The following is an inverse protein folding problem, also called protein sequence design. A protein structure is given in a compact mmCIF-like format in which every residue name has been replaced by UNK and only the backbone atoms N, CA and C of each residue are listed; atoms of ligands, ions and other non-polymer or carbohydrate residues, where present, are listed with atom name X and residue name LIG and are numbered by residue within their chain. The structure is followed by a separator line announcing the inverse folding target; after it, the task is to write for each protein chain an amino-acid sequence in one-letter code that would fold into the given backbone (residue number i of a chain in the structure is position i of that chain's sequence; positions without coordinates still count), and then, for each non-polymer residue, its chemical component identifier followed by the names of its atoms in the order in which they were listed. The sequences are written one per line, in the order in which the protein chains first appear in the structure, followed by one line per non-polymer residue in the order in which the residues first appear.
data_IF_893356671345
#
_entry.id   IF_893356671345
#
_cell.length_a   1.000
_cell.length_b   1.000
_cell.length_c   1.000
_cell.angle_alpha   90.00
_cell.angle_beta   90.00
_cell.angle_gamma   90.00
#
_symmetry.space_group_name_H-M   'P 1'
#
loop_
_entity.id
_entity.type
_entity.pdbx_description
1 polymer ?
#
# COMPACT_ATOMS: atom_id res chain seq x y z
N UNK A 1 -13.50 33.71 -33.74
CA UNK A 1 -13.64 32.64 -34.28
C UNK A 1 -13.31 32.21 -32.24
N UNK A 2 -14.89 32.45 -31.31
CA UNK A 2 -15.16 31.87 -30.36
C UNK A 2 -14.69 30.93 -29.64
N UNK A 3 -14.32 31.58 -28.53
CA UNK A 3 -14.36 30.67 -27.10
C UNK A 3 -15.35 29.40 -26.92
N UNK A 4 -15.18 28.54 -27.41
CA UNK A 4 -16.36 27.21 -26.57
C UNK A 4 -15.79 27.45 -25.11
N UNK A 5 -16.80 27.99 -24.60
CA UNK A 5 -17.10 27.54 -23.29
C UNK A 5 -17.31 26.61 -22.59
N UNK A 6 -16.86 25.66 -22.45
CA UNK A 6 -16.79 24.40 -22.05
C UNK A 6 -17.27 24.45 -19.98
N UNK A 7 -17.81 24.89 -19.30
CA UNK A 7 -18.67 24.89 -18.07
C UNK A 7 -19.22 23.57 -18.21
N UNK A 8 -18.84 22.73 -17.90
CA UNK A 8 -19.22 21.32 -17.46
C UNK A 8 -19.81 20.97 -15.79
N UNK A 9 -21.27 21.07 -16.15
CA UNK A 9 -21.60 21.12 -14.23
C UNK A 9 -21.75 19.66 -14.33
N UNK A 10 -21.24 19.14 -13.50
CA UNK A 10 -21.58 17.79 -12.84
C UNK A 10 -22.83 17.99 -12.32
N UNK A 11 -23.23 17.02 -12.99
CA UNK A 11 -24.81 16.33 -12.39
C UNK A 11 -24.42 15.93 -11.48
N UNK A 12 -24.89 16.35 -10.49
CA UNK A 12 -25.14 15.58 -9.14
C UNK A 12 -25.09 14.11 -8.68
N UNK A 13 -23.82 14.06 -7.86
CA UNK A 13 -23.34 13.22 -7.07
C UNK A 13 -23.80 13.69 -5.68
N UNK A 14 -25.44 13.12 -5.52
CA UNK A 14 -25.82 13.45 -4.60
C UNK A 14 -25.78 12.43 -3.39
N UNK A 15 -24.86 11.80 -3.04
CA UNK A 15 -24.29 11.32 -1.44
C UNK A 15 -24.85 12.17 -0.20
N UNK A 16 -26.19 12.58 -0.40
CA UNK A 16 -27.20 13.64 0.54
C UNK A 16 -26.19 13.65 2.43
N UNK A 17 -24.96 14.27 2.61
CA UNK A 17 -24.51 13.76 3.73
C UNK A 17 -23.43 14.96 4.47
N UNK A 18 -21.89 15.48 3.26
CA UNK A 18 -21.32 16.44 3.43
C UNK A 18 -22.35 17.92 2.93
N UNK A 19 -22.30 19.06 4.34
CA UNK A 19 -22.98 20.20 4.21
C UNK A 19 -21.51 21.67 3.49
N UNK A 20 -20.86 20.79 3.11
CA UNK A 20 -19.32 21.76 3.11
C UNK A 20 -19.04 21.61 1.46
N UNK A 21 -19.06 20.66 0.87
CA UNK A 21 -18.67 20.71 -0.86
C UNK A 21 -17.36 21.01 -0.55
N UNK A 22 -16.85 20.26 0.39
CA UNK A 22 -14.89 20.31 0.46
C UNK A 22 -14.37 19.20 -0.58
N UNK A 23 -15.01 18.24 -1.24
CA UNK A 23 -14.99 17.07 -1.54
C UNK A 23 -14.13 17.18 -3.25
N UNK A 24 -15.25 18.15 -3.79
CA UNK A 24 -14.83 18.68 -5.36
C UNK A 24 -13.75 19.86 -5.10
N UNK A 25 -13.14 20.75 -3.79
CA UNK A 25 -12.18 21.88 -3.99
C UNK A 25 -10.69 21.25 -3.87
N UNK A 26 -10.64 19.85 -2.85
CA UNK A 26 -9.28 19.37 -1.96
C UNK A 26 -8.78 18.51 -3.30
N UNK A 27 -9.78 17.67 -3.82
CA UNK A 27 -9.56 17.17 -5.13
C UNK A 27 -8.75 17.81 -5.90
N UNK A 28 -9.83 18.99 -6.66
CA UNK A 28 -8.96 19.35 -7.75
C UNK A 28 -7.57 20.50 -7.32
N UNK A 29 -7.62 20.87 -6.28
CA UNK A 29 -5.72 21.20 -6.12
C UNK A 29 -4.83 20.48 -6.12
N UNK A 30 -4.55 19.11 -6.07
CA UNK A 30 -3.80 18.12 -6.14
C UNK A 30 -3.99 17.38 -7.33
N UNK A 31 -5.23 17.38 -8.07
CA UNK A 31 -5.32 17.70 -9.78
C UNK A 31 -4.45 18.17 -10.93
N UNK A 32 -4.42 19.14 -10.27
CA UNK A 32 -3.99 20.58 -11.21
C UNK A 32 -2.75 20.05 -11.44
N UNK A 33 -1.56 18.88 -10.89
CA UNK A 33 -0.41 18.28 -11.76
C UNK A 33 -0.71 17.16 -12.00
N UNK A 34 -2.05 16.40 -11.60
CA UNK A 34 -2.59 14.95 -11.87
C UNK A 34 -2.85 15.07 -13.60
N UNK A 35 -3.46 16.37 -14.21
CA UNK A 35 -4.48 16.50 -15.47
C UNK A 35 -3.32 16.18 -16.54
N UNK A 36 -1.92 15.78 -16.22
CA UNK A 36 -0.67 15.30 -17.23
C UNK A 36 -0.14 13.51 -17.54
N UNK A 37 -1.68 12.77 -16.09
CA UNK A 37 -1.26 11.47 -16.24
C UNK A 37 -2.29 10.66 -15.91
N UNK A 38 -3.39 11.75 -15.76
CA UNK A 38 -4.75 11.05 -16.29
C UNK A 38 -5.19 11.70 -17.69
N UNK A 39 -4.96 11.15 -18.49
CA UNK A 39 -5.43 11.22 -19.93
C UNK A 39 -6.84 10.56 -19.70
N UNK A 40 -8.08 11.07 -19.73
CA UNK A 40 -9.10 10.71 -19.40
C UNK A 40 -9.34 9.09 -18.09
N UNK A 41 -9.76 9.79 -17.41
CA UNK A 41 -9.90 8.83 -16.01
C UNK A 41 -11.14 7.65 -16.90
N UNK A 42 -10.07 6.60 -17.33
CA UNK A 42 -11.38 4.90 -17.49
C UNK A 42 -12.46 5.01 -16.57
N UNK A 43 -13.41 5.08 -16.83
CA UNK A 43 -14.31 4.85 -16.34
C UNK A 43 -14.73 4.35 -14.82
N UNK A 44 -14.04 2.47 -15.61
CA UNK A 44 -14.35 1.24 -14.77
C UNK A 44 -13.30 1.27 -14.20
N UNK A 45 -12.45 1.81 -13.39
CA UNK A 45 -10.93 1.30 -12.64
C UNK A 45 -11.69 0.08 -11.60
N UNK A 46 -10.81 -0.71 -11.08
CA UNK A 46 -11.15 -1.97 -9.84
C UNK A 46 -10.26 -2.16 -9.02
N UNK A 47 -8.93 -1.72 -9.55
CA UNK A 47 -7.92 -1.61 -8.35
C UNK A 47 -6.55 -0.75 -8.77
N UNK A 48 -6.74 0.07 -7.56
CA UNK A 48 -5.81 1.45 -7.25
C UNK A 48 -4.87 0.75 -6.99
N UNK A 49 -3.52 1.01 -6.86
CA UNK A 49 -2.16 0.41 -6.83
C UNK A 49 -2.15 1.87 -6.35
N UNK A 50 -1.36 2.07 -4.81
CA UNK A 50 -0.94 2.93 -4.75
C UNK A 50 0.14 3.21 -3.91
N UNK A 51 1.77 4.35 -4.02
CA UNK A 51 2.65 4.03 -3.31
C UNK A 51 3.48 5.48 -3.04
N UNK A 52 3.77 6.04 -2.00
CA UNK A 52 4.27 7.23 -1.62
C UNK A 52 5.62 7.01 -2.30
N UNK A 53 6.10 6.09 -2.14
CA UNK A 53 7.95 5.99 -2.58
C UNK A 53 8.62 5.85 -1.28
N UNK A 54 8.32 6.08 0.17
CA UNK A 54 9.44 6.23 1.06
C UNK A 54 10.13 4.38 1.64
N UNK A 55 9.75 3.92 1.13
CA UNK A 55 10.01 2.58 1.31
C UNK A 55 10.64 1.84 -0.31
N UNK A 56 11.07 1.88 -1.28
CA UNK A 56 10.84 1.06 -2.21
C UNK A 56 12.40 -0.06 -2.35
N UNK A 57 11.59 -0.82 -2.19
CA UNK A 57 12.43 -2.26 -1.85
C UNK A 57 13.79 -2.06 -1.18
N UNK A 58 15.02 -2.08 -1.49
CA UNK A 58 16.29 -1.97 -0.76
C UNK A 58 16.77 -0.48 -0.73
N UNK A 59 16.02 0.36 -1.96
CA UNK A 59 16.75 2.02 -2.42
C UNK A 59 16.33 2.34 -1.03
N UNK A 60 15.22 2.36 -0.42
CA UNK A 60 14.28 3.46 0.57
C UNK A 60 13.50 4.42 0.15
N UNK A 61 14.13 5.48 0.27
CA UNK A 61 13.39 6.68 0.17
C UNK A 61 13.66 7.22 -1.37
N UNK A 62 12.77 6.92 -1.83
CA UNK A 62 12.55 7.72 -3.55
C UNK A 62 11.54 8.35 -3.71
N UNK A 63 10.63 8.54 -3.35
CA UNK A 63 9.95 10.09 -3.23
C UNK A 63 8.84 9.48 -4.96
N UNK A 64 8.46 9.99 -5.94
CA UNK A 64 8.03 10.32 -6.82
C UNK A 64 8.17 8.93 -7.70
N UNK A 65 9.78 8.80 -7.76
CA UNK A 65 10.77 8.09 -8.74
C UNK A 65 9.36 6.70 -8.35
N UNK A 66 9.48 6.39 -7.15
CA UNK A 66 9.23 5.07 -6.75
C UNK A 66 7.62 4.55 -7.44
N UNK A 67 7.17 5.44 -8.58
CA UNK A 67 5.83 5.07 -9.35
C UNK A 67 5.77 4.07 -10.22
N UNK A 68 7.26 3.77 -10.27
CA UNK A 68 7.43 2.08 -11.27
C UNK A 68 7.30 0.89 -10.49
N UNK A 69 6.94 0.86 -9.08
CA UNK A 69 6.34 -0.15 -8.36
C UNK A 69 4.92 -0.34 -8.84
N UNK A 70 3.98 0.71 -8.70
CA UNK A 70 2.64 0.58 -8.73
C UNK A 70 2.58 -0.27 -10.70
N UNK A 71 3.10 0.62 -11.59
CA UNK A 71 3.22 0.18 -12.56
C UNK A 71 3.68 -1.12 -13.19
N UNK A 72 4.93 -1.60 -12.07
CA UNK A 72 5.14 -3.34 -12.18
C UNK A 72 4.06 -3.86 -11.62
N UNK A 73 4.07 -3.74 -10.84
CA UNK A 73 2.68 -4.52 -10.23
C UNK A 73 1.27 -4.69 -11.00
N UNK A 74 0.93 -3.28 -11.63
CA UNK A 74 -0.40 -3.47 -12.89
C UNK A 74 -0.09 -4.65 -13.89
N UNK A 75 1.31 -4.62 -13.95
CA UNK A 75 2.04 -5.42 -15.30
C UNK A 75 1.57 -6.88 -14.52
N UNK A 76 2.21 -7.10 -13.22
CA UNK A 76 1.51 -8.87 -12.95
C UNK A 76 0.48 -9.15 -12.70
N UNK A 77 -0.52 -7.89 -12.11
CA UNK A 77 -2.49 -8.30 -12.18
C UNK A 77 -2.42 -8.47 -13.65
N UNK A 78 -2.07 -7.50 -14.58
CA UNK A 78 -2.74 -8.01 -15.96
C UNK A 78 -2.39 -9.63 -16.63
N UNK A 79 -0.61 -9.85 -16.22
CA UNK A 79 -0.05 -10.79 -16.94
C UNK A 79 -0.48 -12.20 -16.34
N UNK A 80 -0.74 -12.13 -14.75
CA UNK A 80 -0.75 -13.59 -14.36
C UNK A 80 -1.92 -13.60 -13.66
N UNK A 81 -2.99 -12.77 -13.13
CA UNK A 81 -3.87 -12.54 -12.79
C UNK A 81 -5.19 -12.85 -13.83
N UNK A 82 -4.83 -11.70 -15.04
CA UNK A 82 -5.54 -11.99 -16.26
C UNK A 82 -6.53 -10.55 -16.44
N UNK A 83 -6.38 -9.67 -15.46
CA UNK A 83 -7.53 -8.37 -15.01
C UNK A 83 -7.04 -7.47 -16.31
N UNK A 84 -8.41 -6.77 -16.79
CA UNK A 84 -7.84 -5.83 -17.66
C UNK A 84 -7.10 -4.61 -17.45
N UNK A 85 -6.42 -4.26 -18.43
CA UNK A 85 -5.50 -3.24 -18.10
C UNK A 85 -6.15 -1.72 -18.03
N UNK A 86 -7.41 -1.77 -18.51
CA UNK A 86 -8.62 -0.41 -17.76
C UNK A 86 -9.04 -0.52 -16.38
N UNK A 87 -8.98 -1.64 -15.99
CA UNK A 87 -9.58 -2.02 -14.83
C UNK A 87 -8.34 -1.33 -13.31
N UNK A 88 -6.97 -0.88 -14.12
CA UNK A 88 -5.69 -0.91 -13.35
C UNK A 88 -5.45 0.79 -13.29
N UNK A 89 -5.19 1.29 -11.49
CA UNK A 89 -5.13 2.74 -11.65
C UNK A 89 -3.69 2.44 -11.00
N UNK A 90 -2.67 2.92 -11.46
CA UNK A 90 -1.27 3.08 -10.96
C UNK A 90 -1.06 4.34 -10.23
N UNK A 91 -0.87 4.93 -8.77
CA UNK A 91 -0.88 5.98 -8.51
C UNK A 91 0.48 6.45 -7.58
N UNK A 92 1.13 7.28 -7.52
CA UNK A 92 1.74 7.75 -6.56
C UNK A 92 1.50 9.21 -5.77
N UNK A 93 1.68 8.96 -4.64
CA UNK A 93 1.17 9.85 -3.47
C UNK A 93 2.63 10.54 -3.11
N UNK A 94 2.62 12.04 -4.05
CA UNK A 94 3.88 12.66 -3.64
C UNK A 94 3.75 13.74 -2.68
N UNK A 95 4.44 13.07 -1.77
CA UNK A 95 4.28 13.70 -0.50
C UNK A 95 5.67 14.56 -0.01
N UNK A 96 6.61 14.70 -0.67
CA UNK A 96 8.24 14.89 -1.06
C UNK A 96 9.39 13.44 -0.68
N UNK A 97 10.10 13.97 -0.11
CA UNK A 97 11.87 12.97 0.10
C UNK A 97 12.42 13.43 0.73
N UNK A 98 12.66 12.50 1.86
CA UNK A 98 13.99 12.36 3.09
C UNK A 98 14.85 11.93 1.98
N UNK A 99 15.42 11.52 1.31
CA UNK A 99 16.93 11.23 0.25
C UNK A 99 17.22 12.56 -0.37
N UNK A 100 17.94 12.99 0.40
CA UNK A 100 18.64 14.03 -0.51
C UNK A 100 19.50 13.69 -1.75
N UNK A 101 20.26 12.69 -2.06
CA UNK A 101 20.36 12.29 -3.47
C UNK A 101 19.32 12.20 -4.53
N UNK A 102 18.37 11.97 -3.99
CA UNK A 102 17.07 11.76 -4.87
C UNK A 102 16.87 13.49 -4.70
N UNK A 103 16.75 14.35 -3.99
CA UNK A 103 16.24 15.48 -3.73
C UNK A 103 17.36 16.34 -4.39
N UNK A 104 18.14 16.15 -5.06
CA UNK A 104 19.74 16.83 -5.30
C UNK A 104 19.39 16.44 -6.66
N UNK A 105 18.93 15.68 -6.99
CA UNK A 105 19.02 15.25 -8.96
C UNK A 105 18.13 16.07 -9.61
N UNK A 106 18.91 16.50 -10.84
CA UNK A 106 18.37 17.61 -11.57
C UNK A 106 17.22 16.71 -12.32
N UNK A 107 16.58 15.52 -12.37
CA UNK A 107 15.93 14.73 -13.23
C UNK A 107 14.83 14.76 -12.39
N UNK A 108 15.20 14.50 -10.76
CA UNK A 108 14.11 14.29 -10.22
C UNK A 108 12.67 15.19 -10.26
N UNK A 109 11.60 14.39 -10.66
CA UNK A 109 9.91 14.38 -11.10
C UNK A 109 9.29 14.66 -9.97
N UNK A 110 9.36 14.81 -8.63
CA UNK A 110 8.69 14.84 -7.41
C UNK A 110 8.82 16.43 -7.03
N UNK A 111 8.10 16.73 -5.75
CA UNK A 111 8.39 17.53 -4.93
C UNK A 111 9.48 17.96 -4.58
N UNK A 112 10.41 18.94 -4.71
CA UNK A 112 11.62 19.22 -3.74
C UNK A 112 11.51 19.89 -2.82
N UNK A 113 11.14 18.80 -1.73
CA UNK A 113 10.92 19.57 -0.29
C UNK A 113 11.09 17.85 0.88
N UNK A 114 11.39 17.92 1.38
CA UNK A 114 10.91 16.74 2.88
C UNK A 114 9.50 16.55 2.69
N UNK A 115 9.62 15.31 3.69
CA UNK A 115 8.58 14.56 3.76
C UNK A 115 7.21 14.89 4.25
N UNK A 116 5.87 15.35 4.00
CA UNK A 116 4.70 15.56 5.09
C UNK A 116 4.63 14.48 5.51
N UNK A 117 4.29 14.65 6.92
CA UNK A 117 4.15 13.68 7.92
C UNK A 117 3.54 13.90 9.21
N UNK A 118 2.82 13.25 10.00
CA UNK A 118 1.64 13.12 10.68
C UNK A 118 0.33 13.38 10.11
N UNK A 119 -0.52 14.55 10.68
CA UNK A 119 -1.81 14.62 10.36
C UNK A 119 -1.88 14.59 9.34
N UNK A 120 -1.23 15.81 8.58
CA UNK A 120 -1.00 16.42 6.94
C UNK A 120 -1.34 14.87 6.16
N UNK A 121 -0.42 14.14 6.83
CA UNK A 121 0.04 13.15 5.65
C UNK A 121 -1.46 12.60 5.89
N UNK A 122 -2.11 11.75 6.62
CA UNK A 122 -3.11 11.18 7.12
C UNK A 122 -4.31 11.82 6.55
N UNK A 123 -4.45 13.15 6.56
CA UNK A 123 -5.53 13.77 6.20
C UNK A 123 -5.79 13.20 4.30
N UNK A 124 -4.40 13.82 3.56
CA UNK A 124 -4.42 13.52 2.47
C UNK A 124 -4.57 12.09 1.88
N UNK A 125 -4.50 10.77 2.93
CA UNK A 125 -4.70 9.64 2.78
C UNK A 125 -6.25 9.47 2.93
N UNK A 126 -6.72 9.71 3.60
CA UNK A 126 -8.32 9.91 3.98
C UNK A 126 -8.70 10.71 2.67
N UNK A 127 -8.56 11.89 2.25
CA UNK A 127 -9.05 12.58 1.11
C UNK A 127 -8.81 11.44 -0.15
N UNK A 128 -7.79 11.08 -0.32
CA UNK A 128 -7.60 9.95 -1.63
C UNK A 128 -8.46 8.57 -1.50
N UNK A 129 -8.45 8.11 -0.29
CA UNK A 129 -9.27 6.91 -0.10
C UNK A 129 -10.81 7.36 -0.46
N UNK A 130 -11.36 8.32 -0.09
CA UNK A 130 -12.67 8.84 -0.23
C UNK A 130 -12.97 9.30 -1.36
N UNK A 131 -11.84 9.82 -2.26
CA UNK A 131 -12.02 10.16 -3.55
C UNK A 131 -11.73 8.95 -4.83
N UNK A 132 -11.03 7.70 -4.16
CA UNK A 132 -11.22 7.12 -4.91
C UNK A 132 -12.91 5.79 -5.00
N UNK A 133 -12.94 5.67 -3.69
CA UNK A 133 -14.61 4.91 -3.30
C UNK A 133 -15.58 6.01 -3.70
N UNK A 134 -15.42 7.23 -3.76
CA UNK A 134 -16.75 7.68 -4.28
C UNK A 134 -17.10 7.86 -5.73
N UNK A 135 -15.48 7.95 -6.35
CA UNK A 135 -15.53 7.95 -7.91
C UNK A 135 -15.67 6.30 -8.86
N UNK A 136 -15.34 5.45 -7.90
CA UNK A 136 -15.16 4.06 -8.55
C UNK A 136 -16.44 2.51 -7.78
N UNK A 137 -16.50 3.30 -6.32
CA UNK A 137 -16.89 2.33 -5.47
C UNK A 137 -16.29 1.75 -4.60
N UNK A 138 -17.21 1.36 -3.53
CA UNK A 138 -17.03 0.89 -2.46
C UNK A 138 -15.66 -0.57 -2.41
N UNK A 139 -16.57 -0.98 -3.66
CA UNK A 139 -15.62 -2.67 -4.19
C UNK A 139 -14.29 -2.22 -4.82
N UNK A 140 -13.87 -0.77 -5.32
CA UNK A 140 -12.43 -0.64 -5.57
C UNK A 140 -11.31 -1.28 -4.50
N UNK A 141 -10.65 -2.38 -4.94
CA UNK A 141 -9.33 -2.84 -4.49
C UNK A 141 -8.50 -1.63 -4.28
N UNK A 142 -7.98 -1.34 -3.39
CA UNK A 142 -7.02 -0.67 -3.10
C UNK A 142 -5.64 -1.01 -2.75
N UNK A 143 -4.63 -1.13 -3.18
CA UNK A 143 -3.51 -1.71 -2.86
C UNK A 143 -2.06 -0.54 -2.74
N UNK A 144 -1.86 -1.04 -1.18
CA UNK A 144 -0.59 -0.35 -0.73
C UNK A 144 0.19 -0.99 -0.85
N UNK A 145 1.65 -0.14 -1.68
CA UNK A 145 2.70 -0.59 -2.24
C UNK A 145 4.30 0.09 -1.70
N UNK A 146 5.19 -0.37 -1.06
CA UNK A 146 6.21 0.11 -0.92
C UNK A 146 5.97 1.50 0.53
N UNK A 147 5.17 1.46 1.07
CA UNK A 147 4.67 2.36 2.26
C UNK A 147 5.90 2.08 3.48
N UNK A 148 6.05 3.09 3.86
CA UNK A 148 6.85 2.83 5.22
C UNK A 148 6.34 1.78 6.24
N UNK A 149 6.94 0.85 6.82
CA UNK A 149 6.31 -0.12 7.69
C UNK A 149 5.37 0.52 8.92
N UNK A 150 5.68 1.72 9.65
CA UNK A 150 5.09 1.84 10.42
C UNK A 150 3.69 2.69 9.61
N UNK A 151 3.81 3.61 8.53
CA UNK A 151 2.30 3.80 8.07
C UNK A 151 2.08 2.89 7.00
N UNK A 152 2.16 2.13 6.51
CA UNK A 152 1.76 0.80 6.15
C UNK A 152 0.91 -0.15 7.55
N UNK A 153 0.91 -0.42 8.49
CA UNK A 153 0.43 -0.88 9.51
C UNK A 153 -0.42 -0.07 10.08
N UNK A 154 0.16 1.24 9.99
CA UNK A 154 -1.27 2.37 10.60
C UNK A 154 -2.48 2.69 9.53
N UNK A 155 -2.31 2.88 8.32
CA UNK A 155 -3.46 2.51 7.51
C UNK A 155 -4.12 1.79 7.23
N UNK A 156 -3.01 0.06 7.30
CA UNK A 156 -4.21 -0.89 7.17
C UNK A 156 -4.79 -1.43 8.06
N UNK A 157 -4.83 -0.65 9.55
CA UNK A 157 -5.25 -0.86 10.94
C UNK A 157 -6.48 0.30 10.45
N UNK A 158 -6.55 1.54 9.75
CA UNK A 158 -7.80 2.00 9.95
C UNK A 158 -8.80 1.97 8.41
N UNK A 159 -8.31 1.45 7.81
CA UNK A 159 -8.95 1.49 6.44
C UNK A 159 -9.35 -0.12 6.02
N UNK A 160 -8.66 -1.04 6.97
CA UNK A 160 -9.11 -2.35 6.30
C UNK A 160 -10.80 -2.91 6.62
N UNK A 161 -11.87 -2.67 7.70
CA UNK A 161 -13.04 -2.51 8.42
C UNK A 161 -14.05 -1.62 7.46
N UNK A 162 -13.43 -0.92 6.71
CA UNK A 162 -14.66 0.27 6.01
C UNK A 162 -14.25 0.04 4.34
N UNK A 163 -12.79 -0.50 3.91
CA UNK A 163 -12.51 -0.24 2.89
C UNK A 163 -12.01 -1.28 1.71
N UNK A 164 -11.82 -2.00 0.72
CA UNK A 164 -11.45 -2.63 0.13
C UNK A 164 -9.84 -2.32 -0.10
N UNK A 165 -8.99 -2.80 0.93
CA UNK A 165 -7.96 -2.65 1.16
C UNK A 165 -6.69 -3.40 1.20
N UNK A 166 -5.56 -3.93 0.94
CA UNK A 166 -4.36 -4.52 1.25
C UNK A 166 -3.02 -3.79 1.30
N UNK A 167 -2.14 -4.26 1.83
CA UNK A 167 -0.72 -3.68 1.97
C UNK A 167 -0.06 -4.67 1.59
N UNK A 168 0.31 -5.20 0.50
CA UNK A 168 1.28 -6.21 -0.29
C UNK A 168 2.60 -6.53 0.44
N UNK A 169 3.26 -5.59 0.92
CA UNK A 169 4.35 -5.62 1.84
C UNK A 169 4.09 -6.62 2.84
N UNK A 170 3.04 -6.48 3.55
CA UNK A 170 2.82 -7.23 4.90
C UNK A 170 2.04 -8.16 4.10
N UNK A 171 0.98 -8.37 3.55
CA UNK A 171 0.07 -9.57 3.24
C UNK A 171 -0.08 -10.13 2.49
N UNK A 172 0.74 -9.94 1.75
CA UNK A 172 1.17 -10.83 0.04
C UNK A 172 2.32 -11.41 0.97
N UNK A 173 3.56 -10.99 1.19
CA UNK A 173 4.66 -11.67 1.57
C UNK A 173 4.04 -12.35 2.52
N UNK A 174 3.26 -12.31 3.35
CA UNK A 174 2.92 -13.55 4.57
C UNK A 174 1.98 -14.29 3.89
N UNK A 175 1.34 -14.21 3.15
CA UNK A 175 0.98 -15.31 2.03
C UNK A 175 1.82 -16.38 1.31
N UNK A 176 2.83 -15.65 0.71
CA UNK A 176 3.54 -16.49 -0.06
C UNK A 176 4.55 -17.20 0.97
N UNK A 177 4.98 -16.99 2.16
CA UNK A 177 5.57 -17.71 3.03
C UNK A 177 4.88 -18.29 3.50
N UNK A 178 3.59 -18.80 4.03
CA UNK A 178 2.76 -19.51 4.71
C UNK A 178 2.49 -20.26 3.73
N UNK A 179 2.15 -20.29 2.26
CA UNK A 179 2.50 -21.23 1.32
C UNK A 179 3.27 -22.26 1.01
N UNK A 180 4.47 -21.60 1.02
CA UNK A 180 5.82 -22.00 1.18
C UNK A 180 6.21 -23.45 2.34
N UNK A 181 5.62 -22.84 3.27
CA UNK A 181 5.17 -23.26 4.64
C UNK A 181 4.10 -24.52 4.57
N UNK A 182 3.41 -24.08 4.13
CA UNK A 182 2.22 -25.57 3.82
C UNK A 182 2.92 -26.38 2.93
N UNK A 183 3.26 -26.42 1.66
CA UNK A 183 3.83 -26.91 0.58
C UNK A 183 5.10 -27.67 1.05
N UNK A 184 6.02 -27.15 2.04
CA UNK A 184 6.84 -28.34 2.49
C UNK A 184 6.42 -29.51 3.06
N UNK A 185 5.01 -29.60 3.75
CA UNK A 185 4.86 -30.62 4.79
C UNK A 185 4.67 -32.06 3.52
N UNK A 186 4.51 -31.68 2.31
CA UNK A 186 4.58 -33.10 1.42
C UNK A 186 6.52 -33.65 1.66
N UNK A 187 6.98 -33.06 2.00
CA UNK A 187 8.61 -32.91 1.52
C UNK A 187 8.83 -33.28 3.05
N UNK A 188 8.50 -32.62 4.10
CA UNK A 188 8.87 -33.03 5.66
C UNK A 188 8.08 -34.02 6.32
N UNK A 189 6.51 -34.21 6.24
CA UNK A 189 5.76 -34.46 6.83
C UNK A 189 5.28 -34.20 7.92
N UNK A 190 6.28 -32.89 8.62
CA UNK A 190 5.84 -32.52 9.45
C UNK A 190 4.33 -31.39 9.31
N UNK A 191 3.68 -31.34 10.76
CA UNK A 191 2.56 -29.98 10.68
C UNK A 191 3.04 -28.85 10.95
N UNK A 192 2.45 -27.44 11.01
CA UNK A 192 2.75 -26.28 11.08
C UNK A 192 3.51 -25.97 12.45
N UNK A 193 2.65 -26.65 13.63
CA UNK A 193 2.88 -26.90 15.40
C UNK A 193 4.00 -27.56 15.51
N UNK A 194 4.82 -28.11 14.37
CA UNK A 194 5.94 -29.27 15.19
C UNK A 194 7.32 -28.38 14.26
N UNK A 195 6.98 -27.25 13.91
CA UNK A 195 8.46 -26.40 13.40
C UNK A 195 8.53 -25.56 14.90
N UNK A 196 9.68 -25.52 14.30
CA UNK A 196 10.82 -23.85 14.99
C UNK A 196 11.02 -23.25 13.66
N UNK A 197 10.51 -22.03 13.76
CA UNK A 197 10.36 -21.00 12.78
C UNK A 197 11.77 -20.02 13.55
N UNK A 198 12.31 -19.38 12.44
CA UNK A 198 13.57 -18.60 12.68
C UNK A 198 13.89 -17.60 11.31
N UNK A 199 12.96 -16.10 12.18
CA UNK A 199 12.69 -14.85 11.25
C UNK A 199 14.38 -14.05 11.53
N UNK A 200 14.72 -13.92 10.65
CA UNK A 200 16.20 -12.71 10.39
C UNK A 200 16.34 -11.57 10.03
N UNK A 201 16.10 -11.05 10.96
CA UNK A 201 15.76 -9.24 10.16
C UNK A 201 14.79 -8.47 11.13
N UNK A 202 14.19 -9.26 12.35
CA UNK A 202 13.55 -8.25 13.31
C UNK A 202 14.49 -6.87 13.56
N UNK A 203 14.63 -5.63 12.96
CA UNK A 203 15.07 -4.71 13.47
C UNK A 203 14.36 -4.32 14.36
N UNK A 204 15.57 -3.07 15.36
CA UNK A 204 15.04 -2.79 16.55
C UNK A 204 13.31 -2.18 17.09
N UNK A 205 13.00 -1.82 15.34
CA UNK A 205 11.45 -1.41 15.41
C UNK A 205 10.28 -3.10 15.45
N UNK A 206 11.03 -4.14 15.43
CA UNK A 206 9.98 -5.35 15.60
C UNK A 206 9.88 -5.50 16.53
N UNK A 207 10.69 -5.29 17.70
CA UNK A 207 10.52 -5.72 18.63
C UNK A 207 8.87 -5.24 19.72
N UNK A 208 8.39 -4.37 18.79
CA UNK A 208 6.78 -4.14 19.54
C UNK A 208 5.40 -4.97 18.59
N UNK A 209 5.84 -5.53 17.28
CA UNK A 209 5.23 -5.54 16.09
C UNK A 209 5.41 -7.13 15.65
N UNK A 210 4.70 -8.17 15.90
CA UNK A 210 5.03 -9.63 15.28
C UNK A 210 5.25 -9.13 13.42
N UNK A 211 6.45 -9.63 13.20
CA UNK A 211 6.16 -9.93 11.45
C UNK A 211 5.19 -10.42 11.09
N UNK A 212 4.51 -9.92 10.13
CA UNK A 212 2.80 -9.66 9.86
C UNK A 212 3.10 -11.25 9.34
N UNK A 213 4.11 -11.59 8.87
CA UNK A 213 4.34 -13.43 8.32
C UNK A 213 4.12 -14.75 9.86
N UNK A 214 5.21 -13.73 10.97
CA UNK A 214 4.33 -14.57 12.21
C UNK A 214 3.18 -14.68 12.94
N UNK A 215 2.36 -13.56 12.48
CA UNK A 215 0.92 -13.54 12.74
C UNK A 215 0.31 -14.29 11.84
N UNK A 216 0.73 -14.27 10.86
CA UNK A 216 -0.62 -14.96 10.08
C UNK A 216 -0.08 -16.49 10.13
N UNK A 217 0.78 -16.88 9.95
CA UNK A 217 1.25 -18.21 10.91
C UNK A 217 0.40 -18.63 11.81
N UNK A 218 0.69 -17.80 13.15
CA UNK A 218 -0.42 -18.08 14.39
C UNK A 218 -1.82 -18.26 14.44
N UNK A 219 -2.10 -17.79 13.45
CA UNK A 219 -3.91 -17.30 13.33
C UNK A 219 -4.46 -18.18 12.01
N UNK A 220 -3.34 -19.27 11.59
CA UNK A 220 -3.29 -20.25 10.28
C UNK A 220 -4.77 -20.96 11.17
N UNK A 221 -5.77 -21.59 10.85
CA UNK A 221 -7.40 -21.93 11.13
C UNK A 221 -6.64 -23.82 11.24
N UNK A 222 -5.29 -24.17 10.39
CA UNK A 222 -5.17 -25.59 10.32
C UNK A 222 -3.72 -25.56 11.50
N UNK A 223 -3.89 -24.43 12.42
CA UNK A 223 -2.52 -24.78 13.50
C UNK A 223 -3.54 -25.19 14.89
N UNK A 224 -3.24 -26.67 15.19
CA UNK A 224 -3.88 -27.19 16.01
C UNK A 224 -3.18 -27.32 17.87
N UNK A 225 -1.56 -27.07 16.88
CA UNK A 225 -0.87 -26.51 18.36
C UNK A 225 0.23 -25.56 18.00
N UNK A 226 0.52 -24.53 18.64
CA UNK A 226 0.80 -23.41 18.27
C UNK A 226 2.80 -23.61 17.75
N UNK A 227 3.42 -23.29 16.68
CA UNK A 227 4.64 -23.59 16.95
C UNK A 227 5.37 -22.49 17.36
N UNK A 228 7.04 -22.74 17.69
CA UNK A 228 8.11 -21.87 17.88
C UNK A 228 7.98 -20.82 17.09
N UNK A 229 8.67 -20.13 17.72
CA UNK A 229 9.21 -18.59 16.90
C UNK A 229 10.52 -18.37 17.67
N UNK A 230 11.62 -17.87 16.74
CA UNK A 230 12.80 -17.58 16.79
C UNK A 230 12.98 -16.10 16.22
N UNK A 231 13.19 -15.11 17.20
CA UNK A 231 13.77 -13.86 15.83
C UNK A 231 15.36 -13.62 16.24
N UNK A 232 15.86 -13.53 15.19
CA UNK A 232 17.06 -13.43 14.95
C UNK A 232 17.21 -11.74 14.61
N UNK A 233 18.33 -10.60 15.25
CA UNK A 233 18.50 -9.24 14.91
C UNK A 233 20.03 -9.75 14.68
N UNK A 234 20.65 -8.68 14.45
CA UNK A 234 22.01 -8.72 13.67
C UNK A 234 23.15 -8.02 15.02
N UNK A 235 21.97 -8.29 16.08
CA UNK A 235 22.76 -8.28 16.96
C UNK A 235 22.96 -8.31 18.26
N UNK A 236 21.06 -10.01 18.02
CA UNK A 236 21.29 -11.14 19.32
C UNK A 236 19.61 -11.84 18.86
N UNK A 237 19.92 -12.79 19.51
CA UNK A 237 18.72 -13.72 19.36
C UNK A 237 18.20 -13.33 19.95
N UNK A 238 16.44 -13.25 19.92
CA UNK A 238 15.69 -13.04 20.73
C UNK A 238 15.02 -14.10 20.90
N UNK A 239 14.64 -14.61 22.38
CA UNK A 239 13.58 -16.40 22.58
C UNK A 239 12.29 -15.15 23.25
N UNK A 240 11.29 -15.14 22.14
CA UNK A 240 9.85 -14.62 22.43
C UNK A 240 9.14 -15.98 22.04
N UNK A 241 8.73 -16.97 23.36
CA UNK A 241 7.59 -18.14 23.00
C UNK A 241 8.25 -19.23 23.11
N UNK A 242 9.38 -19.59 23.61
CA UNK A 242 9.83 -20.73 24.39
C UNK A 242 10.11 -21.17 25.59
N UNK A 243 8.25 -21.27 26.14
CA UNK A 243 8.12 -21.96 27.49
C UNK A 243 7.32 -23.18 26.70
#
# INVERSE_FOLDING_TARGET
MDRVSNEWELKDCSLKGNPNGQCERSVLRWFEHVERIIVEPEPNVRTVLVTDGEKVMSMGDQGAHGMCIPLYQVCRQICLAGIRPHNCLPVTLDVGCNNQSVLDDPYYIGLRQERVSGADYEELVDEFIEAIVCKYGQDTLIQFESMNVQNSIRLLSKYRDRYCVINADIQDIASMVLAGILASRKATGKMLGENTFCFFGAGRRFDAVPSPTKLFIDKHDAIKKKPRFLDLTWRQVCFKDLD
#
